data_IF_415417313744
#
_entry.id   IF_415417313744
#
_cell.length_a   1.000
_cell.length_b   1.000
_cell.length_c   1.000
_cell.angle_alpha   90.00
_cell.angle_beta   90.00
_cell.angle_gamma   90.00
#
_symmetry.space_group_name_H-M   'P 1'
#
loop_
_entity.id
_entity.type
_entity.pdbx_description
1 polymer ?
#
# COMPACT_ATOMS: atom_id res chain seq x y z
N UNK A 1 -5.25 3.39 23.03
CA UNK A 1 -4.42 3.99 22.83
C UNK A 1 -4.36 5.02 21.46
N UNK A 2 -4.69 5.68 20.38
CA UNK A 2 -4.93 5.98 18.90
C UNK A 2 -5.15 6.65 18.22
N UNK A 3 -6.11 7.71 19.08
CA UNK A 3 -6.70 8.85 18.36
C UNK A 3 -7.17 10.03 19.02
N UNK A 4 -5.56 10.16 19.54
CA UNK A 4 -5.09 11.71 20.26
C UNK A 4 -4.49 12.69 19.25
N UNK A 5 -4.12 12.17 17.93
CA UNK A 5 -4.02 13.47 17.04
C UNK A 5 -4.76 14.12 15.87
N UNK A 6 -4.86 15.15 15.87
CA UNK A 6 -5.97 15.63 14.82
C UNK A 6 -5.56 15.24 13.13
N UNK A 7 -4.59 16.05 13.25
CA UNK A 7 -4.47 15.85 11.97
C UNK A 7 -2.74 14.97 11.94
N UNK A 8 -2.39 14.55 11.18
CA UNK A 8 -0.53 13.97 10.94
C UNK A 8 -0.86 13.33 9.34
N UNK A 9 0.68 13.07 9.55
CA UNK A 9 0.90 12.39 7.95
C UNK A 9 1.39 10.97 8.05
N UNK A 10 0.79 10.26 7.26
CA UNK A 10 1.14 8.69 7.00
C UNK A 10 1.47 8.39 5.30
N UNK A 11 2.28 7.24 5.35
CA UNK A 11 2.34 6.77 3.95
C UNK A 11 2.07 5.22 4.15
N UNK A 12 1.51 4.61 3.07
CA UNK A 12 1.54 3.09 2.78
C UNK A 12 2.19 2.71 1.74
N UNK A 13 2.29 0.92 1.22
CA UNK A 13 2.51 0.57 0.51
C UNK A 13 2.03 -0.64 0.15
N UNK A 14 1.50 -1.53 -0.78
CA UNK A 14 0.79 -2.33 -1.03
C UNK A 14 1.35 -3.55 -0.52
N UNK A 15 0.80 -4.80 0.50
CA UNK A 15 1.20 -5.94 0.20
C UNK A 15 0.65 -6.99 -0.28
N UNK A 16 0.44 -6.74 -1.71
CA UNK A 16 -0.25 -7.89 -2.65
C UNK A 16 -0.59 -7.22 -4.11
N UNK A 17 -0.84 -7.64 -4.76
CA UNK A 17 -1.86 -7.51 -6.03
C UNK A 17 -3.04 -6.21 -5.64
N UNK A 18 -4.04 -6.99 -5.40
CA UNK A 18 -5.46 -6.57 -5.01
C UNK A 18 -5.24 -4.87 -4.23
N UNK A 19 -5.86 -4.20 -5.03
CA UNK A 19 -6.26 -2.39 -4.24
C UNK A 19 -7.10 -2.67 -2.85
N UNK A 20 -7.81 -3.73 -2.72
CA UNK A 20 -9.46 -3.59 -1.71
C UNK A 20 -8.40 -3.08 -0.09
N UNK A 21 -7.35 -4.07 -0.15
CA UNK A 21 -6.75 -3.57 1.29
C UNK A 21 -6.15 -2.05 1.66
N UNK A 22 -6.10 -1.50 0.47
CA UNK A 22 -6.00 0.09 0.47
C UNK A 22 -7.72 1.00 1.16
N UNK A 23 -8.68 0.46 0.84
CA UNK A 23 -9.85 0.67 1.43
C UNK A 23 -10.34 0.78 2.86
N UNK A 24 -9.45 -0.56 3.10
CA UNK A 24 -9.78 -0.52 4.76
C UNK A 24 -9.71 0.11 5.39
N UNK A 25 -8.62 1.46 5.22
CA UNK A 25 -9.07 2.72 5.76
C UNK A 25 -9.77 3.34 6.08
N UNK A 26 -11.17 3.07 5.40
CA UNK A 26 -12.49 3.89 4.85
C UNK A 26 -13.43 2.92 5.71
N UNK A 27 -13.09 1.92 5.68
CA UNK A 27 -14.14 0.77 6.18
C UNK A 27 -14.59 0.82 7.65
N UNK A 28 -15.64 0.78 8.37
CA UNK A 28 -16.21 1.33 9.50
C UNK A 28 -15.88 0.42 10.80
N UNK A 29 -15.59 -1.22 9.85
CA UNK A 29 -15.41 -2.05 11.11
C UNK A 29 -13.59 -1.88 11.64
N UNK A 30 -13.04 -1.55 10.83
CA UNK A 30 -11.18 -1.34 11.08
C UNK A 30 -11.35 -0.41 11.90
N UNK A 31 -12.07 0.50 12.28
CA UNK A 31 -12.07 1.97 13.23
C UNK A 31 -11.10 1.46 14.19
N UNK A 32 -10.05 2.17 14.66
CA UNK A 32 -8.49 2.08 15.54
C UNK A 32 -7.48 0.65 14.91
N UNK A 33 -7.99 0.26 14.29
CA UNK A 33 -7.03 -0.90 12.65
C UNK A 33 -6.54 -0.09 12.15
N UNK A 34 -6.84 -0.82 11.23
CA UNK A 34 -6.50 -0.07 9.67
C UNK A 34 -7.04 1.50 9.05
N UNK A 35 -8.52 1.12 10.07
CA UNK A 35 -8.93 2.81 9.73
C UNK A 35 -8.77 3.68 11.06
N UNK A 36 -7.57 4.37 11.04
CA UNK A 36 -7.08 5.48 11.88
C UNK A 36 -7.95 7.17 11.91
N UNK A 37 -8.63 7.21 10.47
CA UNK A 37 -9.66 8.09 10.46
C UNK A 37 -10.97 7.83 11.48
N UNK A 38 -10.92 6.85 11.60
CA UNK A 38 -12.41 6.52 12.47
C UNK A 38 -13.63 7.08 11.61
N UNK A 39 -13.09 6.85 9.81
CA UNK A 39 -14.53 7.25 9.48
C UNK A 39 -15.30 6.20 9.37
N UNK A 40 -16.82 6.24 9.44
CA UNK A 40 -18.12 5.27 9.09
C UNK A 40 -19.03 5.75 8.54
N UNK A 41 -19.28 5.04 7.96
CA UNK A 41 -20.14 5.37 6.88
C UNK A 41 -21.34 4.04 5.89
N UNK A 42 -22.10 3.94 6.47
CA UNK A 42 -23.41 2.91 6.44
C UNK A 42 -22.81 2.30 4.94
N UNK A 43 -23.03 3.20 3.90
CA UNK A 43 -23.13 2.82 2.34
C UNK A 43 -21.98 2.45 2.36
N UNK A 44 -20.84 3.17 2.74
CA UNK A 44 -19.24 2.44 2.66
C UNK A 44 -19.04 0.85 2.66
N UNK A 45 -19.61 0.89 4.11
CA UNK A 45 -19.41 -0.59 4.58
C UNK A 45 -20.05 -1.28 3.73
N UNK A 46 -21.48 -1.59 3.17
CA UNK A 46 -21.99 -1.82 2.58
C UNK A 46 -21.63 -2.42 1.29
N UNK A 47 -20.69 -1.56 0.88
CA UNK A 47 -19.85 -1.21 -0.94
C UNK A 47 -18.70 -2.17 -0.41
N UNK A 48 -18.17 -2.41 0.82
CA UNK A 48 -16.83 -2.76 0.86
C UNK A 48 -17.48 -4.38 0.96
N UNK A 49 -18.20 -4.74 1.77
CA UNK A 49 -18.88 -6.13 1.50
C UNK A 49 -18.68 -6.34 0.59
N UNK A 50 -19.79 -5.88 -0.07
CA UNK A 50 -20.01 -6.34 -1.40
C UNK A 50 -19.42 -6.50 -2.27
N UNK A 51 -17.92 -5.77 -2.24
CA UNK A 51 -16.80 -6.04 -3.32
C UNK A 51 -15.81 -7.17 -2.90
N UNK A 52 -15.88 -7.61 -1.87
CA UNK A 52 -15.30 -8.39 -0.81
C UNK A 52 -15.54 -9.85 -1.51
N UNK A 53 -16.93 -9.98 -1.52
CA UNK A 53 -17.27 -11.31 -2.11
C UNK A 53 -17.34 -11.88 -3.54
N UNK A 54 -17.06 -10.72 -4.60
CA UNK A 54 -17.17 -10.31 -5.89
C UNK A 54 -15.39 -11.32 -6.48
N UNK A 55 -15.37 -11.53 -7.48
CA UNK A 55 -14.30 -11.89 -8.36
C UNK A 55 -13.59 -10.72 -9.04
N UNK A 56 -12.71 -10.95 -9.56
CA UNK A 56 -12.50 -9.63 -10.68
C UNK A 56 -12.83 -9.67 -11.82
N UNK A 57 -13.09 -8.42 -12.32
CA UNK A 57 -14.18 -8.01 -13.24
C UNK A 57 -14.68 -6.89 -13.08
N UNK A 58 -15.26 -6.38 -14.64
CA UNK A 58 -15.80 -4.94 -14.39
C UNK A 58 -17.14 -4.40 -13.38
N UNK A 59 -17.68 -5.19 -12.88
CA UNK A 59 -18.51 -4.98 -11.57
C UNK A 59 -17.80 -4.76 -9.83
N UNK A 60 -16.51 -5.58 -10.01
CA UNK A 60 -15.83 -5.04 -8.67
C UNK A 60 -15.15 -3.75 -9.30
N UNK A 61 -14.46 -3.48 -10.01
CA UNK A 61 -14.10 -2.20 -10.65
C UNK A 61 -15.20 -1.04 -10.46
N UNK A 62 -16.01 -1.18 -10.85
CA UNK A 62 -17.14 -0.07 -10.58
C UNK A 62 -17.10 -0.07 -9.25
N UNK A 63 -17.10 -0.91 -8.83
CA UNK A 63 -17.30 -0.57 -6.54
C UNK A 63 -16.10 0.22 -6.03
N UNK A 64 -14.54 -0.46 -6.92
CA UNK A 64 -13.53 0.18 -6.27
C UNK A 64 -14.17 1.73 -7.35
N UNK A 65 -14.51 1.99 -8.22
CA UNK A 65 -14.55 3.36 -8.60
C UNK A 65 -15.82 4.32 -7.71
N UNK A 66 -16.51 3.57 -7.12
CA UNK A 66 -17.79 4.45 -6.53
C UNK A 66 -16.88 4.43 -5.08
N UNK A 67 -16.40 3.39 -4.44
CA UNK A 67 -15.30 3.95 -3.48
C UNK A 67 -14.58 4.96 -3.32
N UNK A 68 -13.53 4.43 -4.46
CA UNK A 68 -12.36 6.25 -4.64
C UNK A 68 -13.49 7.59 -5.05
N UNK A 69 -14.79 7.40 -5.33
CA UNK A 69 -15.83 8.87 -5.15
C UNK A 69 -16.55 9.13 -3.50
N UNK A 70 -16.32 8.25 -2.94
CA UNK A 70 -16.66 8.51 -1.78
C UNK A 70 -15.37 9.26 -0.43
N UNK A 71 -14.65 8.56 -1.47
CA UNK A 71 -13.56 9.25 -0.27
C UNK A 71 -12.91 10.49 -0.84
N UNK A 72 -13.37 10.83 -2.04
CA UNK A 72 -13.00 12.04 -2.29
C UNK A 72 -13.76 13.38 -1.90
N UNK A 73 -15.44 12.82 -2.00
CA UNK A 73 -16.22 13.60 -1.41
C UNK A 73 -16.09 13.98 0.41
N UNK A 74 -15.78 12.60 0.72
CA UNK A 74 -15.91 12.84 2.39
C UNK A 74 -14.55 13.32 2.92
N UNK A 75 -13.57 13.01 2.05
CA UNK A 75 -12.15 13.30 2.74
C UNK A 75 -11.95 12.86 3.87
N UNK A 76 -11.83 11.94 4.80
CA UNK A 76 -11.05 11.14 5.75
C UNK A 76 -9.93 11.05 5.47
N UNK A 77 -9.14 10.77 4.69
CA UNK A 77 -8.10 11.21 4.10
C UNK A 77 -7.72 12.28 2.82
N UNK A 78 -6.69 12.82 2.81
CA UNK A 78 -6.02 13.69 1.82
C UNK A 78 -4.91 12.96 1.10
N UNK A 79 -4.94 12.16 -0.07
CA UNK A 79 -3.97 11.69 -0.87
C UNK A 79 -3.27 13.06 -1.43
N UNK A 80 -1.74 12.85 -1.50
CA UNK A 80 -0.78 13.74 -1.44
C UNK A 80 0.07 13.59 -2.72
N UNK A 81 0.79 12.22 -2.38
CA UNK A 81 1.55 11.44 -3.50
C UNK A 81 1.88 10.29 -3.96
N UNK A 82 1.81 9.66 -5.06
CA UNK A 82 1.93 8.62 -5.15
C UNK A 82 3.93 8.51 -5.57
N UNK A 83 4.20 7.61 -4.64
CA UNK A 83 5.79 7.67 -4.72
C UNK A 83 6.41 6.65 -5.75
N UNK A 84 7.57 7.48 -6.44
CA UNK A 84 8.74 6.20 -7.71
C UNK A 84 9.77 6.19 -6.14
N UNK A 85 9.90 4.91 -6.22
CA UNK A 85 10.97 4.17 -5.70
C UNK A 85 12.13 4.24 -6.67
N UNK A 86 13.19 4.63 -6.15
CA UNK A 86 14.37 4.65 -6.81
C UNK A 86 16.01 4.14 -5.92
N UNK A 87 16.50 2.91 -6.05
CA UNK A 87 17.38 2.22 -5.32
C UNK A 87 18.52 2.47 -6.37
N UNK A 88 19.91 2.60 -5.44
CA UNK A 88 20.82 2.29 -5.75
C UNK A 88 21.66 0.99 -5.02
N UNK A 89 23.02 0.29 -6.11
CA UNK A 89 23.56 -0.92 -5.98
C UNK A 89 24.51 -0.77 -6.32
N UNK A 90 25.75 -1.23 -6.37
CA UNK A 90 27.27 -1.84 -6.70
C UNK A 90 26.79 -2.41 -7.53
N UNK A 91 28.08 -2.38 -8.50
CA UNK A 91 27.86 -3.10 -9.43
C UNK A 91 28.34 -4.99 -9.12
N UNK A 92 28.88 -4.83 -8.14
CA UNK A 92 29.38 -6.13 -7.49
C UNK A 92 28.17 -6.87 -6.95
N UNK A 93 26.71 -6.42 -6.50
CA UNK A 93 25.35 -6.55 -6.23
C UNK A 93 25.26 -7.50 -7.41
N UNK A 94 25.09 -8.96 -6.70
CA UNK A 94 24.66 -9.94 -8.24
C UNK A 94 23.38 -10.08 -7.91
N UNK A 95 22.79 -10.45 -8.76
CA UNK A 95 21.21 -10.91 -8.72
C UNK A 95 19.94 -10.11 -8.02
N UNK A 96 19.99 -8.98 -7.56
CA UNK A 96 19.28 -7.94 -7.04
C UNK A 96 18.01 -7.70 -8.31
N UNK A 97 16.96 -7.87 -7.90
CA UNK A 97 15.62 -7.43 -8.50
C UNK A 97 14.94 -7.19 -7.24
N UNK A 98 14.27 -5.31 -7.09
CA UNK A 98 13.29 -5.21 -6.31
C UNK A 98 12.25 -5.69 -5.90
N UNK A 99 11.96 -6.16 -5.18
CA UNK A 99 10.54 -7.24 -4.16
C UNK A 99 9.64 -5.72 -4.35
N UNK A 100 8.56 -6.57 -4.92
CA UNK A 100 6.64 -5.15 -5.57
C UNK A 100 6.38 -5.58 -4.17
N UNK A 101 6.40 -6.33 -2.91
CA UNK A 101 5.57 -6.15 -2.07
C UNK A 101 6.07 -6.27 -0.99
N UNK A 102 7.17 -7.21 -1.15
CA UNK A 102 7.99 -7.69 0.37
C UNK A 102 9.50 -6.85 0.74
N UNK A 103 9.86 -7.26 1.76
CA UNK A 103 11.17 -6.61 2.14
C UNK A 103 12.30 -7.59 2.37
N UNK A 104 12.05 -8.90 2.07
CA UNK A 104 12.74 -10.09 2.16
C UNK A 104 13.48 -10.24 0.65
N UNK A 105 14.75 -9.92 0.83
CA UNK A 105 15.23 -10.25 -0.55
C UNK A 105 17.14 -10.71 -0.50
N UNK A 106 17.72 -10.62 0.73
CA UNK A 106 18.93 -10.97 0.86
C UNK A 106 19.30 -12.38 0.78
N UNK A 107 18.73 -13.30 0.80
CA UNK A 107 19.10 -14.80 0.53
C UNK A 107 19.03 -14.83 -0.69
N UNK A 108 18.32 -14.28 -2.11
CA UNK A 108 18.86 -14.36 -3.15
C UNK A 108 19.74 -13.69 -4.10
N UNK A 109 20.18 -12.59 -3.18
CA UNK A 109 21.61 -12.25 -4.14
C UNK A 109 22.73 -12.10 -3.38
N UNK A 110 23.70 -12.20 -4.05
CA UNK A 110 25.65 -12.54 -4.25
C UNK A 110 26.34 -11.42 -4.55
N UNK A 111 27.14 -10.99 -3.97
CA UNK A 111 28.35 -10.02 -3.79
C UNK A 111 29.33 -10.41 -4.17
N UNK A 112 30.05 -9.88 -5.62
CA UNK A 112 31.32 -10.33 -6.23
C UNK A 112 32.12 -9.71 -5.70
N UNK A 113 32.88 -10.10 -4.57
CA UNK A 113 34.17 -10.03 -3.38
C UNK A 113 35.42 -9.44 -4.56
N UNK A 114 35.93 -10.10 -5.40
CA UNK A 114 37.06 -9.83 -6.24
C UNK A 114 36.64 -8.54 -7.43
N UNK A 115 35.65 -8.21 -8.01
CA UNK A 115 34.85 -6.95 -8.26
C UNK A 115 35.17 -5.67 -7.49
N UNK A 116 34.29 -6.15 -6.41
CA UNK A 116 34.47 -4.86 -5.48
C UNK A 116 35.92 -4.73 -4.69
N UNK A 117 36.82 -5.78 -4.56
CA UNK A 117 38.06 -5.25 -4.48
C UNK A 117 39.01 -4.60 -5.84
N UNK A 118 38.35 -5.27 -6.61
CA UNK A 118 38.89 -4.41 -8.03
C UNK A 118 38.33 -2.42 -8.47
N UNK A 119 37.52 -2.59 -7.46
CA UNK A 119 36.93 -1.24 -7.63
C UNK A 119 37.28 -0.13 -6.49
N UNK A 120 38.09 -0.59 -5.35
CA UNK A 120 38.51 0.35 -4.18
C UNK A 120 39.71 0.52 -4.59
N UNK A 121 40.59 0.07 -5.54
CA UNK A 121 41.84 0.43 -5.94
C UNK A 121 41.96 1.26 -6.46
#
# INVERSE_FOLDING_TARGET
RAGKLQIWALGSSAAGTDGQSALFRLHGVQAGGQNLARFKLPAFDALFDRMSVLPDGPEREALFLEAKKIAVAYMPYKPTVHRISTDMWYPWLIGYRRPQFWSEWWHLVDVDVAMREAAQR
#
